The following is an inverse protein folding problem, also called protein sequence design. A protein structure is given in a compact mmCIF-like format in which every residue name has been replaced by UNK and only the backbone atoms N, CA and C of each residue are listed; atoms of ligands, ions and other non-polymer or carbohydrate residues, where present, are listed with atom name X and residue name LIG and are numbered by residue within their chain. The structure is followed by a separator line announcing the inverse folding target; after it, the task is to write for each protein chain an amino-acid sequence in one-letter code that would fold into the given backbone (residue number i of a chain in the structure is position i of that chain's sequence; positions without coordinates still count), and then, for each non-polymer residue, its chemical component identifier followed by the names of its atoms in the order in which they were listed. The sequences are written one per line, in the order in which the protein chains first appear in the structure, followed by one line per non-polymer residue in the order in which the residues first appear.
data_IF_311046675132
#
_entry.id   IF_311046675132
#
_cell.length_a   1.000
_cell.length_b   1.000
_cell.length_c   1.000
_cell.angle_alpha   90.00
_cell.angle_beta   90.00
_cell.angle_gamma   90.00
#
_symmetry.space_group_name_H-M   'P 1'
#
loop_
_entity.id
_entity.type
_entity.pdbx_description
1 polymer ?
#
# COMPACT_ATOMS: atom_id res chain seq x y z
N UNK A 1 -16.07 35.78 16.83
CA UNK A 1 -15.76 34.65 16.21
C UNK A 1 -14.31 33.75 16.68
N UNK A 2 -14.26 32.52 16.62
CA UNK A 2 -13.21 31.91 17.04
C UNK A 2 -12.14 32.01 15.72
N UNK A 3 -11.02 32.23 15.75
CA UNK A 3 -9.86 32.69 15.17
C UNK A 3 -9.32 31.32 14.71
N UNK A 4 -10.17 30.06 15.16
CA UNK A 4 -9.83 28.76 14.57
C UNK A 4 -10.00 27.82 13.77
N UNK A 5 -9.26 27.84 12.98
CA UNK A 5 -9.32 26.93 11.08
C UNK A 5 -9.92 25.63 11.43
N UNK A 6 -10.48 25.23 12.50
CA UNK A 6 -11.33 23.70 12.62
C UNK A 6 -12.24 23.97 13.98
N UNK A 7 -12.88 23.81 14.25
CA UNK A 7 -13.98 23.43 15.92
C UNK A 7 -15.15 23.26 15.64
N UNK A 8 -15.84 22.53 16.48
CA UNK A 8 -17.08 22.04 17.00
C UNK A 8 -18.07 22.94 17.46
N UNK A 9 -19.17 23.15 17.10
CA UNK A 9 -19.93 23.63 17.87
C UNK A 9 -21.08 22.72 17.90
N UNK A 10 -21.77 22.39 19.59
CA UNK A 10 -22.52 21.15 19.95
C UNK A 10 -23.26 21.69 19.96
N UNK A 11 -24.56 20.50 19.96
CA UNK A 11 -25.74 20.83 20.02
C UNK A 11 -26.77 22.50 19.50
N UNK A 12 -26.60 22.20 18.48
CA UNK A 12 -26.89 23.93 17.70
C UNK A 12 -27.65 23.04 15.91
N UNK A 13 -28.34 24.35 16.11
CA UNK A 13 -28.95 24.26 14.36
C UNK A 13 -29.07 25.43 13.87
N UNK A 14 -29.50 25.80 12.52
CA UNK A 14 -29.40 26.99 11.33
C UNK A 14 -28.30 27.17 10.55
N UNK A 15 -28.58 27.37 9.21
CA UNK A 15 -27.36 27.65 8.48
C UNK A 15 -26.65 28.65 8.68
N UNK A 16 -27.44 29.68 9.13
CA UNK A 16 -27.02 31.60 9.89
C UNK A 16 -25.39 30.50 11.10
N UNK A 17 -25.52 29.94 11.34
CA UNK A 17 -23.99 29.23 12.19
C UNK A 17 -22.90 29.24 11.55
N UNK A 18 -22.76 28.83 10.35
CA UNK A 18 -22.06 28.84 9.17
C UNK A 18 -21.40 30.41 8.98
N UNK A 19 -19.88 31.10 9.60
CA UNK A 19 -19.62 31.95 9.41
C UNK A 19 -19.35 31.82 7.65
N UNK A 20 -19.14 33.29 7.61
CA UNK A 20 -18.51 33.98 6.37
C UNK A 20 -17.30 33.44 6.07
N UNK A 21 -17.06 32.79 4.52
CA UNK A 21 -15.62 32.62 4.53
C UNK A 21 -15.45 31.27 4.92
N UNK A 22 -16.45 30.39 5.70
CA UNK A 22 -15.91 28.92 6.29
C UNK A 22 -16.94 27.98 5.36
N UNK A 23 -16.90 26.50 5.92
CA UNK A 23 -18.08 25.62 5.26
C UNK A 23 -17.92 25.31 6.91
N UNK A 24 -19.53 25.04 6.80
CA UNK A 24 -20.10 24.03 7.81
C UNK A 24 -20.83 22.71 7.63
N UNK A 25 -20.36 21.59 8.00
CA UNK A 25 -21.04 20.24 8.63
C UNK A 25 -21.72 19.77 9.40
N UNK A 26 -22.74 19.65 8.94
CA UNK A 26 -24.21 19.36 9.80
C UNK A 26 -24.79 17.67 9.91
N UNK A 27 -24.50 17.20 11.76
CA UNK A 27 -25.05 16.09 11.67
C UNK A 27 -26.52 15.39 10.88
N UNK A 28 -27.54 16.66 10.94
CA UNK A 28 -28.90 16.42 10.41
C UNK A 28 -29.42 17.07 9.60
N UNK A 29 -30.27 16.78 8.86
CA UNK A 29 -30.64 17.47 7.53
C UNK A 29 -31.47 18.94 8.21
N UNK A 30 -31.67 19.58 6.83
CA UNK A 30 -32.24 20.77 7.29
C UNK A 30 -31.36 21.65 8.22
N UNK A 31 -30.21 21.67 8.19
CA UNK A 31 -29.02 22.66 8.98
C UNK A 31 -30.06 22.50 10.50
N UNK A 32 -29.79 21.13 11.07
CA UNK A 32 -30.33 20.85 12.12
C UNK A 32 -31.67 21.28 12.94
N UNK A 33 -32.43 21.64 11.90
CA UNK A 33 -33.36 22.65 12.81
C UNK A 33 -34.79 21.78 13.67
N UNK A 34 -34.76 20.31 12.65
CA UNK A 34 -36.23 19.16 13.37
C UNK A 34 -35.38 19.29 14.50
N UNK A 35 -33.63 18.66 14.63
CA UNK A 35 -33.08 18.08 15.97
C UNK A 35 -32.31 18.73 15.93
N UNK A 36 -31.61 19.19 17.24
CA UNK A 36 -30.04 19.53 17.94
C UNK A 36 -29.32 19.23 16.87
N UNK A 37 -28.32 19.24 16.69
CA UNK A 37 -26.85 18.13 16.19
C UNK A 37 -25.56 18.95 15.80
N UNK A 38 -24.76 18.56 16.24
CA UNK A 38 -23.54 18.95 15.99
C UNK A 38 -22.79 19.97 14.57
N UNK A 39 -22.46 20.62 14.55
CA UNK A 39 -21.83 21.47 13.30
C UNK A 39 -20.30 21.74 13.44
N UNK A 40 -19.58 20.73 12.61
CA UNK A 40 -18.29 21.20 12.35
C UNK A 40 -18.07 22.44 11.23
N UNK A 41 -17.08 23.23 12.27
CA UNK A 41 -16.84 24.63 11.41
C UNK A 41 -15.09 24.16 10.94
N UNK A 42 -15.18 24.67 9.01
CA UNK A 42 -14.02 24.02 8.98
C UNK A 42 -13.93 25.39 7.58
N UNK A 43 -12.58 25.95 7.85
CA UNK A 43 -11.84 27.22 7.10
C UNK A 43 -11.20 26.41 5.70
N UNK A 44 -10.93 27.70 4.38
CA UNK A 44 -10.61 27.33 3.78
C UNK A 44 -9.34 26.99 3.62
N UNK A 45 -8.76 25.98 2.69
CA UNK A 45 -7.27 25.27 2.48
C UNK A 45 -7.17 23.97 3.51
N UNK A 46 -8.54 23.25 4.30
CA UNK A 46 -8.01 22.26 4.80
C UNK A 46 -8.20 21.22 4.68
N UNK A 47 -7.92 20.10 4.78
CA UNK A 47 -8.24 18.70 4.30
C UNK A 47 -8.50 17.55 5.69
N UNK A 48 -9.31 17.05 5.74
CA UNK A 48 -9.87 15.99 7.30
C UNK A 48 -10.12 14.95 6.75
N UNK A 49 -9.13 13.83 6.97
CA UNK A 49 -9.78 12.37 7.30
C UNK A 49 -11.03 12.01 8.10
N UNK A 50 -11.47 11.04 8.02
CA UNK A 50 -12.62 9.97 8.92
C UNK A 50 -11.89 10.54 10.30
N UNK A 51 -10.68 10.04 10.74
CA UNK A 51 -10.12 10.25 11.99
C UNK A 51 -9.87 11.40 12.77
N UNK A 52 -8.99 12.27 11.65
CA UNK A 52 -9.18 13.90 11.92
C UNK A 52 -11.08 14.39 12.27
N UNK A 53 -11.69 14.14 11.60
CA UNK A 53 -12.95 15.02 11.69
C UNK A 53 -13.42 14.39 13.28
N UNK A 54 -13.45 12.92 13.68
CA UNK A 54 -13.67 12.21 14.83
C UNK A 54 -12.93 12.64 15.84
N UNK A 55 -11.57 13.42 15.74
CA UNK A 55 -10.63 13.88 16.32
C UNK A 55 -11.27 15.26 17.04
N UNK A 56 -12.42 16.09 16.31
CA UNK A 56 -12.86 17.10 16.73
C UNK A 56 -13.82 16.65 17.26
N UNK A 57 -14.29 15.81 17.92
CA UNK A 57 -16.02 15.27 18.36
C UNK A 57 -16.93 15.21 17.48
N UNK A 58 -16.23 15.46 16.00
CA UNK A 58 -17.48 15.29 14.81
C UNK A 58 -17.35 13.40 14.19
N UNK A 59 -18.00 13.27 14.88
CA UNK A 59 -18.88 11.46 14.01
C UNK A 59 -18.96 11.35 13.06
N UNK A 60 -18.62 10.61 12.54
CA UNK A 60 -18.52 10.36 10.33
C UNK A 60 -19.14 8.80 10.35
N UNK A 61 -19.52 8.89 8.94
CA UNK A 61 -19.75 7.16 8.38
C UNK A 61 -20.76 6.17 9.43
N UNK A 62 -21.57 6.89 10.41
CA UNK A 62 -22.78 6.01 10.85
C UNK A 62 -23.57 6.94 10.93
N UNK A 63 -24.81 6.41 11.93
CA UNK A 63 -25.88 6.91 12.02
C UNK A 63 -25.18 8.59 12.61
N UNK A 64 -25.59 9.65 12.51
CA UNK A 64 -25.63 11.31 12.67
C UNK A 64 -24.45 11.44 12.65
N UNK A 65 -23.96 10.90 11.09
CA UNK A 65 -22.98 11.70 10.11
C UNK A 65 -23.30 12.81 9.67
N UNK A 66 -22.71 13.21 8.32
CA UNK A 66 -22.74 14.17 7.55
C UNK A 66 -24.25 14.32 6.72
N UNK A 67 -25.15 14.98 6.70
CA UNK A 67 -26.76 15.40 6.43
C UNK A 67 -27.02 16.37 5.92
N UNK A 68 -26.48 17.52 6.36
CA UNK A 68 -26.57 18.85 5.55
C UNK A 68 -24.92 20.00 5.67
N UNK A 69 -25.03 20.71 4.88
CA UNK A 69 -23.60 21.21 4.83
C UNK A 69 -24.02 22.89 3.98
N UNK A 70 -23.22 23.91 4.41
CA UNK A 70 -23.35 24.86 3.97
C UNK A 70 -21.70 25.76 3.55
N UNK A 71 -21.49 25.71 2.18
CA UNK A 71 -20.28 26.60 2.26
C UNK A 71 -20.53 28.31 1.83
N UNK A 72 -20.02 28.76 2.81
CA UNK A 72 -20.13 29.81 3.09
C UNK A 72 -18.44 30.47 2.07
N UNK A 73 -17.53 30.10 1.83
CA UNK A 73 -16.76 30.24 0.92
C UNK A 73 -16.29 30.71 -0.28
N UNK A 74 -15.71 31.55 -0.60
CA UNK A 74 -15.37 31.82 -2.11
C UNK A 74 -14.30 30.88 -3.34
N UNK A 75 -14.33 29.53 -2.38
CA UNK A 75 -14.03 28.56 -3.56
C UNK A 75 -14.72 26.95 -3.21
N UNK A 76 -14.59 25.88 -4.30
CA UNK A 76 -15.08 24.52 -3.73
C UNK A 76 -14.94 24.24 -2.74
N UNK A 77 -15.68 23.41 -1.85
CA UNK A 77 -15.80 21.85 -1.23
C UNK A 77 -15.96 20.77 -1.77
N UNK A 78 -15.02 19.99 -1.08
CA UNK A 78 -15.52 18.44 -1.62
C UNK A 78 -15.81 17.47 -0.34
N UNK A 79 -17.04 17.14 -0.12
CA UNK A 79 -17.41 15.90 0.08
C UNK A 79 -16.75 14.43 -0.09
N UNK A 80 -15.98 13.31 0.36
CA UNK A 80 -15.32 12.50 -0.19
C UNK A 80 -15.93 11.30 0.56
N UNK A 81 -16.47 9.93 0.16
CA UNK A 81 -16.64 9.05 0.78
C UNK A 81 -15.96 7.81 1.37
N UNK A 82 -14.40 7.89 1.06
CA UNK A 82 -13.85 6.95 1.65
C UNK A 82 -13.14 7.60 3.12
N UNK A 83 -12.36 7.06 3.85
CA UNK A 83 -12.12 7.45 5.03
C UNK A 83 -10.59 8.28 4.80
N UNK A 84 -9.99 7.88 3.99
CA UNK A 84 -8.46 8.47 3.87
C UNK A 84 -8.32 9.76 2.52
N UNK A 85 -9.35 9.99 2.25
CA UNK A 85 -9.27 11.30 0.82
C UNK A 85 -9.50 10.16 -0.15
N UNK A 86 -9.93 9.47 0.04
CA UNK A 86 -10.43 8.34 -1.14
C UNK A 86 -11.86 7.73 -1.03
N UNK A 87 -12.15 7.76 -2.72
CA UNK A 87 -13.64 6.95 -2.97
C UNK A 87 -14.05 7.80 -4.08
N UNK A 88 -15.43 8.05 -3.94
CA UNK A 88 -16.49 8.83 -4.78
C UNK A 88 -16.06 10.38 -3.54
N UNK A 89 -16.62 11.80 -4.84
CA UNK A 89 -16.67 12.95 -4.46
C UNK A 89 -17.76 13.71 -4.94
N UNK A 90 -18.39 14.81 -3.72
CA UNK A 90 -19.22 15.78 -4.47
C UNK A 90 -18.86 17.13 -3.91
N UNK A 91 -18.79 17.68 -4.85
CA UNK A 91 -18.41 19.05 -4.76
C UNK A 91 -19.66 20.13 -4.12
N UNK A 92 -19.34 20.62 -3.49
CA UNK A 92 -20.49 21.92 -2.91
C UNK A 92 -19.68 23.45 -3.44
N UNK A 93 -20.55 24.18 -4.49
CA UNK A 93 -20.14 24.93 -4.94
C UNK A 93 -20.23 26.64 -3.78
N UNK A 94 -19.64 27.71 -4.22
CA UNK A 94 -19.02 28.25 -3.07
C UNK A 94 -20.27 29.10 -3.47
N UNK A 95 -20.85 29.43 -2.11
CA UNK A 95 -22.13 30.55 -1.65
C UNK A 95 -22.68 29.77 -1.63
N UNK A 96 -23.21 28.72 -1.62
CA UNK A 96 -24.14 27.47 -1.73
C UNK A 96 -24.88 27.02 -0.75
N UNK A 97 -25.27 26.21 -0.28
CA UNK A 97 -25.95 25.16 0.77
C UNK A 97 -26.62 24.08 0.13
N UNK A 98 -26.45 22.92 0.87
CA UNK A 98 -27.22 21.21 0.51
C UNK A 98 -28.03 21.37 1.84
N UNK A 99 -29.34 21.46 1.88
CA UNK A 99 -30.33 21.22 2.98
C UNK A 99 -30.34 19.63 3.26
N UNK A 100 -30.13 18.42 2.36
CA UNK A 100 -30.58 17.78 2.43
C UNK A 100 -29.29 16.78 1.54
N UNK A 101 -28.73 15.86 1.98
CA UNK A 101 -27.79 15.32 1.20
C UNK A 101 -28.39 13.60 0.70
N UNK A 102 -29.44 13.33 1.33
CA UNK A 102 -30.49 12.51 0.73
C UNK A 102 -31.07 12.70 -0.31
N UNK A 103 -30.60 13.44 -1.06
CA UNK A 103 -31.17 13.85 -2.90
C UNK A 103 -29.97 13.60 -3.61
N UNK A 104 -28.97 13.08 -3.23
CA UNK A 104 -27.72 13.04 -3.80
C UNK A 104 -27.51 11.83 -3.66
N UNK A 105 -27.56 11.17 -4.89
CA UNK A 105 -27.05 9.66 -5.10
C UNK A 105 -25.39 9.18 -4.90
N UNK A 106 -25.23 7.60 -3.95
CA UNK A 106 -23.89 7.38 -3.54
C UNK A 106 -23.91 6.37 -4.05
N UNK A 107 -23.58 4.99 -5.12
CA UNK A 107 -23.82 3.64 -5.31
C UNK A 107 -24.79 3.47 -5.62
N UNK A 108 -25.30 2.22 -4.60
CA UNK A 108 -27.23 2.31 -4.40
C UNK A 108 -27.67 2.69 -3.00
N UNK A 109 -27.15 3.78 -2.58
CA UNK A 109 -27.24 4.89 -1.43
C UNK A 109 -27.50 6.09 -1.70
N UNK A 110 -27.49 6.89 -1.26
CA UNK A 110 -27.41 8.16 -1.26
C UNK A 110 -25.95 8.34 -0.26
N UNK A 111 -25.71 10.14 -0.64
CA UNK A 111 -24.87 10.87 0.46
C UNK A 111 -24.66 11.60 1.87
N UNK A 112 -25.94 10.97 2.36
CA UNK A 112 -26.44 11.20 3.71
C UNK A 112 -26.21 10.07 4.85
N UNK A 113 -24.95 10.44 5.92
CA UNK A 113 -24.31 10.16 6.91
C UNK A 113 -22.81 9.44 5.71
N UNK A 114 -22.68 9.96 4.59
CA UNK A 114 -22.14 8.68 4.02
C UNK A 114 -20.62 9.62 3.87
N UNK A 115 -20.47 10.92 4.00
CA UNK A 115 -18.74 11.65 4.16
C UNK A 115 -18.28 11.11 5.39
N UNK A 116 -17.12 10.79 5.00
CA UNK A 116 -16.05 9.88 5.45
C UNK A 116 -15.24 10.85 5.73
N UNK A 117 -14.72 12.02 4.54
CA UNK A 117 -13.66 13.08 4.44
C UNK A 117 -14.20 14.08 3.94
N UNK A 118 -13.03 15.31 4.27
CA UNK A 118 -13.76 16.92 3.28
C UNK A 118 -12.47 17.33 3.17
N UNK A 119 -12.25 17.81 1.95
CA UNK A 119 -11.58 18.92 1.29
C UNK A 119 -12.38 20.30 1.55
N UNK A 120 -12.10 21.54 2.30
CA UNK A 120 -12.33 22.89 2.35
C UNK A 120 -11.59 23.72 1.19
N UNK A 121 -11.21 22.82 -0.15
CA UNK A 121 -10.27 23.55 -1.51
C UNK A 121 -11.07 23.33 -2.69
N UNK A 122 -10.58 23.50 -3.73
CA UNK A 122 -10.57 23.04 -5.14
C UNK A 122 -9.55 22.10 -5.11
N UNK A 123 -9.99 20.89 -5.83
CA UNK A 123 -9.49 19.66 -6.07
C UNK A 123 -9.01 19.04 -7.26
N UNK A 124 -7.92 17.81 -6.97
CA UNK A 124 -7.68 17.15 -7.93
C UNK A 124 -7.98 16.01 -8.22
N UNK A 125 -9.00 15.01 -9.22
CA UNK A 125 -8.97 14.10 -8.67
C UNK A 125 -8.08 12.96 -9.47
N UNK A 126 -7.91 12.12 -8.82
CA UNK A 126 -6.62 11.08 -9.37
C UNK A 126 -6.98 10.06 -9.17
N UNK A 127 -6.71 8.55 -9.88
CA UNK A 127 -6.84 7.02 -9.72
C UNK A 127 -6.11 5.81 -9.48
N UNK A 128 -5.48 6.00 -8.43
CA UNK A 128 -4.82 5.26 -8.26
C UNK A 128 -5.13 4.00 -7.75
N UNK A 129 -4.37 2.14 -7.79
CA UNK A 129 -4.51 1.12 -7.54
C UNK A 129 -4.01 0.86 -6.95
N UNK A 130 -4.18 0.76 -5.06
CA UNK A 130 -2.54 -0.20 -4.50
C UNK A 130 -2.95 -1.93 -4.07
N UNK A 131 -1.98 -2.49 -4.14
CA UNK A 131 -2.11 -4.27 -3.88
C UNK A 131 -1.16 -3.90 -3.75
N UNK A 132 -0.62 -4.86 -2.37
CA UNK A 132 0.28 -5.48 -1.36
C UNK A 132 0.08 -7.31 -1.97
N UNK A 133 1.58 -7.79 -2.22
CA UNK A 133 1.56 -9.17 -2.12
C UNK A 133 0.55 -9.56 -0.94
N UNK A 134 0.43 -10.87 -1.56
CA UNK A 134 -0.79 -11.62 -0.42
C UNK A 134 0.11 -12.80 0.26
N UNK A 135 -0.68 -13.20 1.43
CA UNK A 135 -0.08 -14.23 2.55
C UNK A 135 1.82 -14.41 2.86
N UNK A 136 1.67 -13.44 3.12
CA UNK A 136 3.14 -13.49 3.58
C UNK A 136 3.84 -14.56 5.22
N UNK A 137 4.52 -14.92 4.60
CA UNK A 137 5.23 -15.77 5.99
C UNK A 137 6.66 -15.59 6.45
N UNK A 138 6.86 -15.58 7.34
CA UNK A 138 7.97 -15.34 7.77
C UNK A 138 8.16 -16.33 9.32
N UNK A 139 9.73 -16.25 9.25
CA UNK A 139 10.16 -17.03 10.39
C UNK A 139 11.16 -16.23 11.96
N UNK A 140 10.75 -16.67 12.57
CA UNK A 140 11.13 -15.82 13.94
C UNK A 140 12.72 -14.49 13.36
N UNK A 141 13.21 -13.83 13.76
CA UNK A 141 13.87 -13.30 13.49
C UNK A 141 14.33 -12.91 12.20
N UNK A 142 13.34 -13.02 10.71
CA UNK A 142 13.91 -13.05 9.36
C UNK A 142 12.97 -11.74 8.86
N UNK A 143 14.39 -10.72 7.96
CA UNK A 143 14.10 -10.07 7.42
C UNK A 143 13.56 -9.80 6.05
N UNK A 144 12.45 -9.91 5.63
CA UNK A 144 11.87 -9.65 4.34
C UNK A 144 11.33 -8.09 4.16
N UNK A 145 11.31 -7.93 2.12
CA UNK A 145 10.36 -6.90 2.06
C UNK A 145 9.81 -6.77 1.21
N UNK A 146 8.37 -6.49 1.84
CA UNK A 146 6.91 -6.98 0.86
C UNK A 146 6.82 -6.08 -0.02
N UNK A 147 6.48 -6.52 -1.42
CA UNK A 147 5.80 -5.68 -2.46
C UNK A 147 4.28 -5.00 -1.96
N UNK A 148 4.79 -3.94 -1.86
CA UNK A 148 3.75 -3.02 -2.63
C UNK A 148 3.45 -2.53 -4.17
N UNK A 149 2.58 -2.43 -4.41
CA UNK A 149 2.51 -1.75 -5.89
C UNK A 149 1.47 -0.97 -6.04
N UNK A 150 1.75 0.03 -6.85
CA UNK A 150 0.71 1.44 -6.75
C UNK A 150 0.42 1.87 -8.86
N UNK A 151 -0.32 1.44 -8.71
CA UNK A 151 -0.63 2.08 -10.23
C UNK A 151 -1.62 2.75 -10.42
N UNK A 152 -0.87 3.90 -11.29
CA UNK A 152 -1.82 5.12 -11.68
C UNK A 152 -2.30 4.72 -13.29
N UNK A 153 -3.76 4.91 -12.62
CA UNK A 153 -4.15 4.71 -13.93
C UNK A 153 -5.08 5.78 -14.49
N UNK A 154 -4.28 7.17 -14.79
CA UNK A 154 -4.11 8.25 -15.24
C UNK A 154 -2.88 8.61 -15.89
N UNK A 155 -3.00 9.43 -16.87
CA UNK A 155 -2.07 9.96 -17.58
C UNK A 155 -0.49 10.92 -17.23
N UNK A 156 -1.05 11.52 -16.18
CA UNK A 156 -0.77 12.52 -15.49
C UNK A 156 0.19 11.86 -13.95
N UNK A 157 1.51 12.47 -14.01
CA UNK A 157 1.94 12.08 -12.44
C UNK A 157 1.65 12.54 -11.44
N UNK A 158 1.47 11.71 -10.44
CA UNK A 158 1.27 12.29 -8.71
C UNK A 158 2.94 12.18 -7.97
N UNK A 159 3.11 13.29 -7.70
CA UNK A 159 4.24 13.45 -6.99
C UNK A 159 4.23 13.97 -5.76
N UNK A 160 5.13 13.94 -5.05
CA UNK A 160 4.96 13.92 -3.29
C UNK A 160 4.29 13.43 -2.60
N UNK A 161 3.65 12.11 -3.21
CA UNK A 161 2.40 11.18 -2.35
C UNK A 161 3.47 10.25 -1.11
N UNK A 162 2.92 9.71 -0.43
CA UNK A 162 3.31 9.01 0.85
C UNK A 162 3.06 8.19 0.96
N UNK A 163 3.89 6.98 1.55
CA UNK A 163 3.53 5.78 1.99
C UNK A 163 3.97 5.54 3.22
N UNK A 164 2.72 5.09 3.86
CA UNK A 164 3.35 4.50 5.61
C UNK A 164 2.97 3.14 5.66
N UNK A 165 3.37 2.45 6.67
CA UNK A 165 2.93 0.88 6.96
C UNK A 165 3.19 0.72 8.36
N UNK A 166 2.36 0.06 8.96
CA UNK A 166 1.67 -0.34 9.90
C UNK A 166 1.83 -2.27 10.36
N UNK A 167 2.05 -2.45 11.62
CA UNK A 167 1.51 -3.82 11.93
C UNK A 167 0.28 -3.62 12.81
N UNK A 168 -0.68 -4.42 13.06
CA UNK A 168 -1.76 -4.58 13.67
C UNK A 168 -1.37 -5.05 15.34
N UNK A 169 -0.10 -6.11 15.60
CA UNK A 169 0.50 -6.38 16.40
C UNK A 169 1.89 -6.82 16.46
N UNK A 170 2.69 -5.67 17.03
CA UNK A 170 4.29 -5.63 16.66
C UNK A 170 5.16 -6.99 17.71
N UNK A 171 4.45 -7.95 18.17
CA UNK A 171 4.70 -9.15 18.76
C UNK A 171 4.94 -9.73 18.03
N UNK A 172 4.42 -9.63 16.68
CA UNK A 172 4.20 -11.11 15.85
C UNK A 172 5.80 -10.65 14.95
N UNK A 173 5.19 -9.19 13.95
CA UNK A 173 6.22 -8.63 13.54
C UNK A 173 6.26 -7.24 13.45
N UNK A 174 7.45 -6.52 13.09
CA UNK A 174 7.72 -5.39 13.26
C UNK A 174 7.77 -4.68 11.45
N UNK A 175 7.41 -3.61 11.45
CA UNK A 175 7.39 -2.48 10.02
C UNK A 175 9.06 -1.46 10.42
N UNK A 176 10.14 -2.14 9.48
CA UNK A 176 10.99 -0.79 9.96
C UNK A 176 11.13 0.83 9.11
N UNK A 177 10.05 0.79 8.19
CA UNK A 177 9.89 2.02 7.39
C UNK A 177 9.67 3.00 8.19
N UNK A 178 9.62 4.13 8.25
CA UNK A 178 9.22 5.23 8.13
C UNK A 178 8.31 5.98 6.88
N UNK A 179 7.71 7.15 7.41
CA UNK A 179 6.83 7.65 5.69
C UNK A 179 8.31 7.96 4.76
N UNK A 180 7.47 6.82 3.37
CA UNK A 180 8.41 7.14 2.46
C UNK A 180 7.70 7.98 1.30
N UNK A 181 8.27 8.75 0.58
CA UNK A 181 8.09 9.86 -0.07
C UNK A 181 8.23 9.18 -1.72
N UNK A 182 6.92 9.22 -2.46
CA UNK A 182 7.34 8.36 -3.79
C UNK A 182 6.91 9.53 -4.82
N UNK A 183 6.93 9.08 -6.22
CA UNK A 183 6.77 9.98 -6.97
C UNK A 183 5.93 9.09 -7.92
N UNK A 184 4.45 8.85 -9.07
CA UNK A 184 3.95 7.61 -9.27
C UNK A 184 3.52 8.66 -10.56
N UNK A 185 4.24 8.08 -11.71
CA UNK A 185 4.21 7.97 -13.17
C UNK A 185 3.38 8.05 -13.55
N UNK A 186 2.42 8.52 -14.84
CA UNK A 186 1.58 8.33 -15.86
C UNK A 186 1.62 7.00 -16.14
N UNK A 187 0.55 6.26 -16.41
CA UNK A 187 0.45 5.37 -17.17
C UNK A 187 1.03 3.92 -16.81
N UNK A 188 1.63 4.18 -15.18
CA UNK A 188 3.08 3.32 -14.96
C UNK A 188 2.61 2.97 -13.24
N UNK A 189 3.27 2.07 -12.86
CA UNK A 189 3.20 1.23 -11.72
C UNK A 189 4.45 1.59 -10.86
N UNK A 190 3.95 2.06 -9.21
CA UNK A 190 5.51 2.50 -8.44
C UNK A 190 5.55 1.11 -7.77
N UNK A 191 6.54 0.69 -7.60
CA UNK A 191 7.14 -0.63 -6.59
C UNK A 191 7.31 0.20 -5.32
N UNK A 192 7.23 -0.70 -4.17
CA UNK A 192 7.82 0.26 -3.01
C UNK A 192 7.72 -1.15 -1.98
N UNK A 193 9.41 -1.18 -1.62
CA UNK A 193 9.67 -2.35 -0.95
C UNK A 193 9.09 -2.11 0.56
N UNK A 194 8.22 -2.69 1.58
CA UNK A 194 8.29 -2.57 2.50
C UNK A 194 8.71 -3.63 4.02
N UNK A 195 9.73 -3.38 4.43
CA UNK A 195 10.65 -4.26 5.12
C UNK A 195 10.19 -4.38 6.77
N UNK A 196 10.19 -5.85 6.55
CA UNK A 196 9.62 -6.45 7.69
C UNK A 196 10.34 -6.99 8.61
N UNK A 197 9.99 -7.65 10.07
CA UNK A 197 10.83 -8.85 10.39
C UNK A 197 10.18 -9.25 11.37
N UNK A 198 10.20 -10.70 11.31
CA UNK A 198 9.98 -11.43 12.29
C UNK A 198 10.13 -11.92 13.30
N UNK A 199 9.35 -11.77 14.93
CA UNK A 199 9.41 -10.99 16.44
C UNK A 199 9.32 -12.29 17.19
N UNK A 200 7.85 -13.29 16.77
CA UNK A 200 7.11 -13.72 17.65
C UNK A 200 6.40 -14.87 16.96
N UNK A 201 5.99 -15.61 17.24
CA UNK A 201 5.15 -16.89 16.57
C UNK A 201 3.56 -16.53 16.41
N UNK A 202 2.69 -16.22 15.45
CA UNK A 202 1.41 -15.73 15.16
C UNK A 202 1.25 -15.08 13.52
N UNK A 203 -0.08 -14.49 14.07
CA UNK A 203 -0.98 -13.81 12.79
C UNK A 203 -1.26 -12.70 12.98
N UNK A 204 -0.93 -11.70 11.96
CA UNK A 204 -1.31 -10.32 12.26
C UNK A 204 -1.30 -9.69 10.59
N UNK A 205 -2.15 -8.30 10.93
CA UNK A 205 -2.67 -7.84 9.76
C UNK A 205 -1.77 -6.27 9.32
N UNK A 206 -0.86 -6.52 8.33
CA UNK A 206 0.06 -5.50 7.96
C UNK A 206 -0.97 -4.73 7.12
N UNK A 207 -0.73 -3.62 7.72
CA UNK A 207 -1.67 -2.40 6.67
C UNK A 207 -0.63 -1.35 5.75
N UNK A 208 -0.98 -0.95 4.76
CA UNK A 208 -0.58 -0.33 3.66
C UNK A 208 -1.46 0.90 3.86
N UNK A 209 -0.47 2.56 3.92
CA UNK A 209 -1.81 3.69 3.85
C UNK A 209 -1.10 4.35 2.74
N UNK A 210 -1.42 4.72 1.51
CA UNK A 210 -0.72 6.02 0.34
C UNK A 210 -1.43 7.40 1.10
N UNK A 211 -1.13 8.25 1.53
CA UNK A 211 -1.24 9.81 1.59
C UNK A 211 -1.15 10.41 0.38
N UNK A 212 -2.17 11.59 -0.33
CA UNK A 212 -2.43 12.18 -1.30
C UNK A 212 -1.25 13.77 -1.05
N UNK A 213 -0.71 14.36 -1.68
CA UNK A 213 -0.35 15.61 -1.77
C UNK A 213 -1.75 16.56 -1.35
N UNK A 214 -1.61 17.75 -0.61
CA UNK A 214 -2.71 18.15 -0.44
C UNK A 214 -3.61 19.07 -2.00
N UNK A 215 -4.49 18.81 -1.48
CA UNK A 215 -6.18 19.04 -3.00
C UNK A 215 -5.92 17.80 -3.71
N UNK A 216 -5.47 17.06 -3.48
CA UNK A 216 -5.31 15.76 -4.28
C UNK A 216 -6.40 14.55 -3.84
N UNK A 217 -7.18 13.98 -4.37
CA UNK A 217 -7.95 12.77 -4.11
C UNK A 217 -8.04 11.60 -4.55
N UNK A 218 -7.89 10.68 -4.36
CA UNK A 218 -7.96 9.25 -5.07
C UNK A 218 -9.03 8.85 -5.33
N UNK A 219 -9.92 8.66 -6.46
CA UNK A 219 -10.79 7.99 -6.92
C UNK A 219 -10.62 6.33 -6.62
N UNK A 220 -9.50 6.23 -6.64
CA UNK A 220 -9.43 4.28 -6.74
C UNK A 220 -9.06 4.05 -4.65
N UNK A 221 -8.08 3.20 -4.31
CA UNK A 221 -8.02 2.98 -3.00
C UNK A 221 -6.41 3.85 -2.47
N UNK A 222 -6.56 4.44 -1.37
CA UNK A 222 -5.99 5.06 -0.27
C UNK A 222 -4.97 3.85 1.27
N UNK A 223 -5.57 2.26 1.08
CA UNK A 223 -5.42 1.74 1.87
C UNK A 223 -5.65 0.20 1.19
N UNK A 224 -4.20 -0.35 1.72
CA UNK A 224 -4.63 -1.85 1.51
C UNK A 224 -4.08 -3.03 2.46
N UNK A 225 -4.33 -4.30 2.54
CA UNK A 225 -3.81 -4.80 3.97
C UNK A 225 -3.57 -6.09 3.29
N UNK A 226 -2.58 -7.04 3.97
CA UNK A 226 -2.01 -8.47 3.79
C UNK A 226 -2.16 -8.85 5.57
N UNK A 227 -1.88 -10.59 5.31
CA UNK A 227 -2.01 -11.44 6.62
C UNK A 227 -0.20 -11.60 6.26
N UNK A 228 0.29 -11.64 7.47
CA UNK A 228 1.72 -11.76 7.97
C UNK A 228 1.72 -12.55 8.72
N UNK A 229 2.02 -13.84 8.48
CA UNK A 229 2.25 -15.08 9.43
C UNK A 229 3.57 -15.50 9.90
N UNK A 230 4.02 -15.29 11.21
CA UNK A 230 5.55 -15.71 11.62
C UNK A 230 5.17 -17.13 12.13
N UNK A 231 5.73 -17.98 11.38
CA UNK A 231 6.16 -19.23 11.88
C UNK A 231 7.75 -19.67 12.71
N UNK A 232 7.46 -21.25 13.47
CA UNK A 232 9.09 -21.17 13.99
C UNK A 232 9.71 -21.98 12.46
N UNK A 233 9.10 -22.72 11.76
CA UNK A 233 9.75 -22.98 10.69
C UNK A 233 9.08 -23.26 9.34
N UNK A 234 9.62 -22.49 7.90
CA UNK A 234 8.68 -22.97 6.95
C UNK A 234 8.34 -24.20 6.61
N UNK A 235 7.30 -24.70 5.83
CA UNK A 235 7.19 -25.59 5.33
C UNK A 235 7.98 -26.25 4.14
N UNK A 236 8.90 -25.18 3.20
CA UNK A 236 9.57 -24.96 2.51
C UNK A 236 10.90 -24.79 2.86
N UNK A 237 12.00 -24.82 2.27
CA UNK A 237 13.36 -24.72 3.39
C UNK A 237 14.43 -24.90 1.76
N UNK A 238 15.29 -23.73 1.60
CA UNK A 238 16.37 -23.69 0.74
C UNK A 238 17.63 -23.33 1.17
N UNK A 239 18.35 -24.15 1.02
CA UNK A 239 19.90 -24.32 1.21
C UNK A 239 21.24 -23.81 0.32
N UNK A 240 22.06 -23.25 0.47
CA UNK A 240 22.76 -22.84 -0.73
C UNK A 240 24.22 -23.12 -0.07
N UNK A 241 25.16 -23.35 -1.16
CA UNK A 241 26.66 -23.51 -1.30
C UNK A 241 27.03 -23.10 -2.24
N UNK A 242 28.09 -21.93 -2.30
CA UNK A 242 28.85 -21.37 -3.39
C UNK A 242 29.46 -22.60 -4.04
N UNK A 243 29.74 -22.36 -5.73
CA UNK A 243 29.72 -23.41 -6.39
C UNK A 243 31.57 -22.81 -7.66
N UNK A 244 31.71 -21.58 -7.16
CA UNK A 244 32.64 -20.71 -7.98
C UNK A 244 32.41 -19.60 -8.83
N UNK A 245 33.57 -18.99 -8.91
CA UNK A 245 33.06 -17.37 -9.58
C UNK A 245 33.99 -17.36 -11.25
N UNK A 246 33.63 -16.54 -12.19
CA UNK A 246 34.67 -16.69 -13.54
C UNK A 246 34.39 -14.84 -13.65
N UNK A 247 35.06 -15.02 -14.70
CA UNK A 247 35.08 -13.13 -15.35
C UNK A 247 33.96 -13.84 -16.63
N UNK A 248 33.07 -12.92 -16.88
CA UNK A 248 32.51 -12.71 -18.15
C UNK A 248 33.17 -12.59 -19.20
N UNK A 249 32.84 -12.73 -20.73
CA UNK A 249 33.41 -12.73 -22.03
C UNK A 249 34.32 -11.32 -21.90
N UNK A 250 35.73 -11.52 -22.11
CA UNK A 250 36.21 -10.38 -22.38
C UNK A 250 35.45 -9.59 -23.35
N UNK A 251 35.40 -8.29 -23.83
CA UNK A 251 35.84 -7.38 -22.40
C UNK A 251 35.33 -6.61 -21.15
N UNK A 252 34.29 -7.71 -20.90
CA UNK A 252 33.54 -7.30 -19.77
C UNK A 252 34.35 -7.04 -18.30
N UNK A 253 34.26 -6.52 -17.47
CA UNK A 253 34.40 -6.35 -16.21
C UNK A 253 33.34 -7.20 -15.07
N UNK A 254 32.93 -7.40 -15.47
CA UNK A 254 31.22 -8.54 -14.98
C UNK A 254 31.96 -10.22 -14.53
N UNK A 255 31.59 -10.29 -13.31
CA UNK A 255 32.06 -12.00 -13.14
C UNK A 255 30.63 -12.54 -12.96
N UNK A 256 30.82 -13.55 -13.18
CA UNK A 256 29.49 -14.84 -12.94
C UNK A 256 29.74 -15.53 -11.70
N UNK A 257 28.99 -15.65 -11.00
CA UNK A 257 28.99 -16.44 -9.66
C UNK A 257 27.98 -17.62 -9.98
N UNK A 258 28.30 -18.82 -9.44
CA UNK A 258 27.25 -19.86 -9.17
C UNK A 258 27.06 -20.45 -8.38
N UNK A 259 25.54 -20.95 -7.63
CA UNK A 259 25.22 -21.56 -6.74
C UNK A 259 24.99 -22.57 -6.48
N UNK A 260 25.17 -23.53 -5.73
CA UNK A 260 24.30 -24.50 -6.01
C UNK A 260 23.30 -24.41 -4.46
N UNK A 261 21.92 -24.57 -5.05
CA UNK A 261 20.85 -24.68 -4.27
C UNK A 261 20.47 -26.00 -4.16
N UNK A 262 19.60 -26.04 -2.78
CA UNK A 262 19.13 -27.57 -2.50
C UNK A 262 17.44 -27.22 -1.74
N UNK A 263 16.78 -27.43 -2.55
CA UNK A 263 15.49 -27.01 -2.31
C UNK A 263 14.58 -28.31 -1.82
N UNK A 264 13.88 -28.18 -0.73
CA UNK A 264 13.31 -29.50 0.13
C UNK A 264 11.94 -28.66 1.14
N UNK A 265 11.42 -30.12 0.74
CA UNK A 265 9.87 -29.71 1.65
C UNK A 265 9.65 -30.71 2.80
N UNK A 266 9.66 -30.59 4.29
CA UNK A 266 9.23 -31.89 5.30
C UNK A 266 8.19 -32.73 4.80
N UNK A 267 6.91 -31.89 4.10
CA UNK A 267 6.05 -32.63 4.59
C UNK A 267 4.96 -32.52 3.86
N UNK A 268 4.76 -31.78 2.81
CA UNK A 268 3.80 -31.03 1.66
C UNK A 268 4.78 -31.65 0.34
N UNK A 269 3.83 -32.47 -0.75
CA UNK A 269 4.48 -32.27 -1.85
C UNK A 269 3.97 -30.75 -2.27
N UNK A 270 4.84 -30.32 -3.26
CA UNK A 270 4.40 -28.71 -4.01
C UNK A 270 4.80 -28.46 -5.30
N UNK A 271 4.20 -28.11 -5.73
CA UNK A 271 4.10 -28.88 -7.74
C UNK A 271 4.40 -27.41 -8.15
N UNK A 272 3.98 -26.54 -7.29
CA UNK A 272 4.76 -25.10 -7.91
C UNK A 272 5.23 -24.32 -6.73
N UNK A 273 6.33 -23.82 -6.78
CA UNK A 273 7.27 -22.82 -5.83
C UNK A 273 7.86 -21.53 -6.74
N UNK A 274 7.89 -20.70 -5.77
CA UNK A 274 8.71 -19.12 -6.05
C UNK A 274 10.00 -19.20 -5.15
N UNK A 275 11.16 -19.08 -5.97
CA UNK A 275 12.44 -18.86 -5.27
C UNK A 275 12.98 -17.50 -5.57
N UNK A 276 13.05 -16.89 -4.51
CA UNK A 276 13.16 -15.15 -4.16
C UNK A 276 14.63 -15.01 -2.93
N UNK A 277 15.37 -13.96 -3.70
CA UNK A 277 16.64 -13.14 -3.05
C UNK A 277 17.20 -11.83 -2.88
N UNK A 278 17.78 -11.65 -2.56
CA UNK A 278 17.97 -10.45 -3.15
C UNK A 278 19.67 -9.79 -3.64
N UNK A 279 19.98 -8.97 -4.48
CA UNK A 279 21.14 -9.37 -5.34
C UNK A 279 20.98 -6.95 -5.18
N UNK A 280 22.75 -7.27 -5.19
CA UNK A 280 23.64 -5.39 -4.89
C UNK A 280 23.10 -5.31 -6.24
N UNK A 281 23.41 -3.31 -6.23
CA UNK A 281 22.86 -2.68 -7.55
C UNK A 281 24.22 -3.02 -8.57
N UNK A 282 23.20 -3.31 -9.17
CA UNK A 282 24.39 -3.72 -10.65
C UNK A 282 24.17 -5.15 -11.12
N UNK A 283 23.70 -5.99 -10.05
CA UNK A 283 23.69 -7.36 -9.96
C UNK A 283 22.77 -7.77 -10.60
N UNK A 284 22.24 -8.62 -11.77
CA UNK A 284 21.47 -8.94 -12.20
C UNK A 284 21.28 -11.04 -12.13
N UNK A 285 20.29 -11.78 -12.64
CA UNK A 285 20.56 -13.15 -12.89
C UNK A 285 21.11 -13.45 -14.21
N UNK A 286 21.92 -14.07 -14.66
CA UNK A 286 22.81 -14.33 -15.83
C UNK A 286 22.08 -14.65 -17.17
N UNK A 287 21.74 -13.95 -17.88
CA UNK A 287 20.98 -13.97 -18.95
C UNK A 287 20.36 -15.42 -19.29
N UNK A 288 21.93 -15.96 -19.82
CA UNK A 288 22.01 -16.76 -20.66
C UNK A 288 21.38 -18.20 -19.90
N UNK A 289 22.23 -18.02 -18.31
CA UNK A 289 21.74 -19.25 -17.55
C UNK A 289 19.97 -19.30 -17.18
N UNK A 290 19.37 -17.88 -17.56
CA UNK A 290 18.01 -18.23 -17.01
C UNK A 290 17.60 -18.38 -18.42
N UNK A 291 17.86 -18.21 -20.16
CA UNK A 291 17.40 -18.90 -20.87
C UNK A 291 17.49 -20.36 -21.08
N UNK A 292 18.77 -20.99 -21.02
CA UNK A 292 19.10 -22.17 -20.62
C UNK A 292 18.19 -23.33 -19.46
N UNK A 293 17.52 -22.59 -18.43
CA UNK A 293 16.84 -22.88 -17.50
C UNK A 293 15.60 -22.48 -17.91
N UNK A 294 15.06 -21.97 -18.88
CA UNK A 294 13.67 -21.99 -18.95
C UNK A 294 12.47 -23.01 -19.28
N UNK A 295 12.88 -23.71 -19.06
CA UNK A 295 12.20 -25.22 -18.77
C UNK A 295 11.85 -25.79 -17.27
N UNK A 296 12.83 -25.10 -16.58
CA UNK A 296 12.45 -25.32 -15.00
C UNK A 296 12.13 -23.71 -14.58
N UNK A 297 12.62 -22.69 -15.05
CA UNK A 297 11.93 -21.39 -13.75
C UNK A 297 11.94 -20.15 -14.88
N UNK A 298 11.01 -19.43 -14.42
CA UNK A 298 10.37 -18.07 -15.02
C UNK A 298 11.08 -16.70 -14.18
N UNK A 299 11.55 -15.89 -14.57
CA UNK A 299 11.66 -14.62 -13.67
C UNK A 299 10.50 -13.89 -13.55
N UNK A 300 10.06 -13.64 -12.55
CA UNK A 300 9.18 -13.12 -12.64
C UNK A 300 9.14 -11.29 -12.69
N UNK A 301 9.45 -10.72 -13.74
CA UNK A 301 9.38 -9.16 -13.92
C UNK A 301 8.85 -8.74 -12.88
N UNK A 302 7.59 -8.93 -12.38
CA UNK A 302 6.97 -8.24 -11.51
C UNK A 302 7.36 -8.01 -10.19
N UNK A 303 7.49 -8.51 -9.83
CA UNK A 303 8.10 -9.33 -9.08
C UNK A 303 10.14 -8.64 -8.48
N UNK A 304 10.50 -8.79 -9.59
CA UNK A 304 11.60 -8.68 -9.19
C UNK A 304 12.48 -7.22 -9.72
N UNK A 305 11.97 -6.31 -8.75
CA UNK A 305 11.87 -5.77 -8.59
C UNK A 305 12.82 -4.88 -7.54
N UNK A 306 13.87 -3.30 -7.92
CA UNK A 306 14.66 -2.60 -6.84
C UNK A 306 15.31 -4.06 -5.72
N UNK A 307 16.60 -4.47 -6.91
CA UNK A 307 17.69 -5.73 -6.26
C UNK A 307 16.52 -7.11 -6.41
N UNK A 308 15.31 -7.08 -5.58
CA UNK A 308 15.28 -8.08 -5.22
C UNK A 308 14.45 -9.04 -6.22
N UNK A 309 14.94 -10.58 -6.81
CA UNK A 309 14.59 -11.32 -7.80
C UNK A 309 13.99 -12.20 -7.05
N UNK A 310 13.16 -12.90 -8.05
CA UNK A 310 11.63 -13.65 -7.84
C UNK A 310 11.83 -14.74 -9.24
N UNK A 311 11.91 -15.75 -8.80
CA UNK A 311 12.01 -17.05 -9.69
C UNK A 311 10.84 -17.99 -9.70
N UNK A 312 9.92 -18.21 -10.58
CA UNK A 312 8.71 -18.64 -10.13
C UNK A 312 9.41 -19.97 -10.95
N UNK A 313 8.36 -21.69 -10.62
CA UNK A 313 8.95 -22.83 -11.13
C UNK A 313 7.72 -23.08 -12.44
N UNK A 314 8.58 -23.67 -13.15
CA UNK A 314 7.49 -24.85 -14.70
C UNK A 314 7.15 -25.31 -13.84
N UNK A 315 5.85 -25.54 -15.17
CA UNK A 315 5.21 -27.21 -14.49
C UNK A 315 6.06 -28.40 -14.46
N UNK A 316 6.02 -29.54 -13.53
CA UNK A 316 6.60 -30.79 -13.24
C UNK A 316 7.87 -30.58 -12.72
N UNK A 317 8.03 -29.79 -12.06
CA UNK A 317 9.44 -29.97 -11.10
C UNK A 317 8.92 -29.65 -9.48
N UNK A 318 8.23 -31.07 -9.49
CA UNK A 318 7.44 -31.03 -7.93
C UNK A 318 8.83 -31.39 -7.27
N UNK A 319 8.29 -30.42 -6.23
CA UNK A 319 9.44 -30.56 -4.39
C UNK A 319 8.12 -31.84 -3.53
N UNK A 320 9.09 -33.13 -3.65
CA UNK A 320 8.11 -34.04 -2.73
C UNK A 320 8.43 -33.88 -1.45
N UNK A 321 8.04 -34.40 -0.52
CA UNK A 321 8.40 -34.54 0.81
C UNK A 321 9.84 -35.56 0.84
N UNK A 322 10.86 -35.50 1.71
CA UNK A 322 11.87 -35.80 2.05
C UNK A 322 12.97 -36.18 1.13
N UNK A 323 12.58 -35.68 -0.56
CA UNK A 323 13.62 -35.53 -1.64
C UNK A 323 13.59 -34.10 -1.69
N UNK A 324 15.17 -33.87 -2.25
CA UNK A 324 15.89 -32.83 -2.36
C UNK A 324 15.43 -32.30 -4.27
N UNK A 325 15.59 -31.08 -4.30
CA UNK A 325 15.87 -30.80 -5.38
C UNK A 325 17.39 -29.98 -5.70
N UNK A 326 18.00 -30.39 -6.17
CA UNK A 326 19.23 -28.98 -6.69
C UNK A 326 19.07 -28.60 -7.88
N UNK A 327 19.00 -27.46 -7.81
CA UNK A 327 19.49 -25.82 -8.62
C UNK A 327 20.38 -25.48 -8.41
N UNK A 328 21.31 -25.14 -9.51
CA UNK A 328 22.25 -24.38 -9.76
C UNK A 328 21.92 -23.47 -10.71
N UNK A 329 22.15 -22.18 -9.75
CA UNK A 329 21.92 -20.85 -10.35
C UNK A 329 22.92 -20.09 -10.62
N UNK A 330 22.71 -19.17 -11.55
CA UNK A 330 24.23 -18.08 -11.71
C UNK A 330 23.86 -16.67 -12.16
N UNK A 331 24.62 -16.09 -11.31
CA UNK A 331 24.50 -14.47 -11.04
C UNK A 331 25.47 -13.12 -11.99
N UNK A 332 24.99 -12.33 -12.48
CA UNK A 332 26.12 -11.72 -12.84
C UNK A 332 26.41 -10.79 -12.28
N UNK A 333 28.01 -10.23 -11.88
CA UNK A 333 28.30 -8.94 -10.59
C UNK A 333 28.60 -8.13 -11.55
N UNK A 334 29.44 -6.95 -10.84
CA UNK A 334 29.53 -5.35 -11.37
C UNK A 334 30.61 -5.57 -11.39
N UNK A 335 31.18 -6.66 -10.19
CA UNK A 335 32.60 -6.81 -9.94
C UNK A 335 33.02 -8.47 -9.36
N UNK A 336 34.36 -8.51 -8.94
CA UNK A 336 34.95 -9.70 -8.20
C UNK A 336 34.62 -9.53 -6.92
N UNK A 337 33.75 -9.65 -5.93
CA UNK A 337 33.93 -9.61 -4.56
C UNK A 337 33.51 -10.98 -3.41
N UNK A 338 34.31 -11.12 -2.71
CA UNK A 338 33.62 -12.40 -1.38
C UNK A 338 32.53 -12.28 -0.78
N UNK A 339 31.85 -10.93 -0.80
CA UNK A 339 30.45 -10.87 -0.52
C UNK A 339 29.23 -11.14 -1.05
N UNK A 340 29.62 -11.76 -2.40
CA UNK A 340 29.07 -11.98 -3.36
C UNK A 340 29.15 -13.57 -3.07
N UNK A 341 29.73 -14.58 -2.28
CA UNK A 341 29.95 -15.89 -2.05
C UNK A 341 28.29 -16.15 -1.79
N UNK A 342 27.90 -15.47 -1.22
CA UNK A 342 26.16 -16.00 -0.33
C UNK A 342 24.81 -14.86 -0.80
N UNK A 343 24.27 -15.49 -1.23
CA UNK A 343 22.96 -14.67 -2.02
C UNK A 343 22.49 -14.58 -0.32
N UNK A 344 21.93 -13.51 -0.23
CA UNK A 344 21.15 -12.52 1.12
C UNK A 344 19.39 -13.05 0.76
N UNK A 345 18.63 -13.34 1.99
CA UNK A 345 17.35 -13.24 1.71
C UNK A 345 16.87 -14.21 0.99
N UNK A 346 17.26 -15.35 0.97
CA UNK A 346 17.11 -16.58 -0.01
C UNK A 346 15.86 -17.52 0.97
N UNK A 347 14.45 -17.17 -0.12
CA UNK A 347 13.70 -17.88 0.47
C UNK A 347 13.06 -18.89 -0.88
N UNK A 348 12.08 -19.66 -0.17
CA UNK A 348 11.68 -20.71 -1.13
C UNK A 348 10.11 -20.79 -0.74
N UNK A 349 9.07 -20.32 -1.38
CA UNK A 349 7.74 -20.14 -0.79
C UNK A 349 7.13 -21.01 -1.83
N UNK A 350 5.47 -21.95 -1.91
CA UNK A 350 4.81 -22.70 -2.13
C UNK A 350 3.72 -21.30 -2.93
N UNK A 351 3.78 -21.62 -4.40
CA UNK A 351 1.93 -20.75 -4.83
C UNK A 351 1.29 -21.26 -5.19
N UNK A 352 0.44 -20.42 -5.39
CA UNK A 352 -1.31 -21.12 -4.83
C UNK A 352 -1.92 -21.14 -6.35
#
# INVERSE_FOLDING_TARGET
MSEQDVYLIKNESGADKCPSGKLALYTNVQFNTSEMGDILIISPNIELNKAQLESYGFIVGEHDGVSSVVNNMNQDATLVSGLYLDGQTLTVKPGTNIPTLISYPLGSGNWNDAVNSVVSADIETVDLTMSIEDEIILEEEEEYSALLQIHNNNSESVNNATVTASSSNSAVFSVETGTQTISIAGDETANVRIPLLGKGQGSATLTCQLTMPFGVVNNGNNMTQTTVTVSEVRPLQVTQSFAGDWQDTWPSTEYIYSYKLILSSAETEVDKWELSFVLPDGAEVYPEWLQSESSWVQLNTEKSVNGNVYLDSEPGHVIAPDKNIELDIQILYPNQSTDYQTLKNLRLMQLG
#
